data_IF_620757532368
#
_entry.id   IF_620757532368
#
_cell.length_a   1.000
_cell.length_b   1.000
_cell.length_c   1.000
_cell.angle_alpha   90.00
_cell.angle_beta   90.00
_cell.angle_gamma   90.00
#
_symmetry.space_group_name_H-M   'P 1'
#
loop_
_entity.id
_entity.type
_entity.pdbx_description
1 polymer ?
#
# COMPACT_ATOMS: atom_id res chain seq x y z
N UNK A 1 -27.50 -10.15 -33.50
CA UNK A 1 -25.55 -10.50 -33.73
C UNK A 1 -25.32 -9.30 -32.74
N UNK A 2 -25.06 -9.58 -31.68
CA UNK A 2 -24.41 -9.67 -30.71
C UNK A 2 -22.98 -8.11 -31.00
N UNK A 3 -22.93 -7.12 -30.55
CA UNK A 3 -21.77 -5.93 -31.08
C UNK A 3 -21.21 -6.10 -30.07
N UNK A 4 -20.69 -7.07 -28.99
CA UNK A 4 -19.88 -7.10 -28.46
C UNK A 4 -19.12 -8.35 -27.90
N UNK A 5 -17.81 -8.59 -28.18
CA UNK A 5 -17.62 -9.75 -28.28
C UNK A 5 -16.13 -9.62 -26.60
N UNK A 6 -16.41 -10.34 -26.37
CA UNK A 6 -16.34 -10.47 -24.46
C UNK A 6 -14.42 -10.94 -24.77
N UNK A 7 -13.54 -10.28 -24.17
CA UNK A 7 -12.07 -10.09 -24.25
C UNK A 7 -11.67 -10.80 -22.89
N UNK A 8 -11.53 -10.81 -22.07
CA UNK A 8 -11.21 -11.55 -21.55
C UNK A 8 -12.22 -11.53 -19.94
N UNK A 9 -11.86 -13.02 -18.72
CA UNK A 9 -12.77 -13.16 -17.65
C UNK A 9 -11.64 -12.75 -16.84
N UNK A 10 -11.17 -11.58 -16.28
CA UNK A 10 -10.63 -11.42 -14.75
C UNK A 10 -11.31 -11.62 -13.77
N UNK A 11 -10.45 -11.83 -12.63
CA UNK A 11 -11.02 -11.90 -11.06
C UNK A 11 -10.12 -10.96 -10.15
N UNK A 12 -11.19 -10.66 -8.82
CA UNK A 12 -10.14 -10.04 -8.40
C UNK A 12 -10.60 -10.48 -6.57
N UNK A 13 -9.47 -10.85 -5.79
CA UNK A 13 -9.59 -11.77 -4.37
C UNK A 13 -8.95 -10.69 -3.39
N UNK A 14 -9.59 -10.59 -2.45
CA UNK A 14 -9.15 -10.08 -1.01
C UNK A 14 -9.34 -10.45 0.41
N UNK A 15 -7.57 -10.47 0.96
CA UNK A 15 -7.45 -11.05 2.26
C UNK A 15 -7.67 -9.53 3.21
N UNK A 16 -8.93 -9.54 3.93
CA UNK A 16 -8.70 -8.59 5.42
C UNK A 16 -7.86 -9.23 6.58
N UNK A 17 -7.45 -8.48 6.80
CA UNK A 17 -6.04 -8.77 7.64
C UNK A 17 -6.44 -8.61 9.47
N UNK A 18 -6.54 -9.63 10.60
CA UNK A 18 -6.86 -9.25 11.70
C UNK A 18 -6.56 -8.61 12.30
N UNK A 19 -5.06 -8.33 12.27
CA UNK A 19 -4.69 -6.76 12.45
C UNK A 19 -3.81 -6.07 11.60
N UNK A 20 -4.43 -5.03 11.84
CA UNK A 20 -3.39 -3.93 10.75
C UNK A 20 -2.25 -3.77 11.33
N UNK A 21 -1.10 -3.92 9.57
CA UNK A 21 0.30 -3.62 9.72
C UNK A 21 0.48 -2.05 10.58
N UNK A 22 1.72 -2.59 11.63
CA UNK A 22 1.74 -1.41 12.94
C UNK A 22 2.37 -0.28 12.49
N UNK A 23 3.49 0.25 11.58
CA UNK A 23 3.82 0.86 11.37
C UNK A 23 4.49 1.19 9.50
N UNK A 24 4.74 1.89 9.36
CA UNK A 24 5.22 2.63 7.56
C UNK A 24 6.36 1.34 7.32
N UNK A 25 7.73 1.15 8.39
CA UNK A 25 9.14 0.79 8.41
C UNK A 25 8.38 -1.15 7.78
N UNK A 26 7.65 -1.63 8.58
CA UNK A 26 6.86 -2.76 8.63
C UNK A 26 6.04 -2.99 7.54
N UNK A 27 5.53 -2.04 6.62
CA UNK A 27 4.97 -2.28 5.50
C UNK A 27 5.63 -1.83 4.04
N UNK A 28 6.56 -1.29 4.12
CA UNK A 28 8.02 -0.78 3.31
C UNK A 28 8.87 -1.86 3.17
N UNK A 29 9.33 -2.62 4.55
CA UNK A 29 10.07 -4.40 4.29
C UNK A 29 9.00 -4.89 4.15
N UNK A 30 8.12 -5.16 3.77
CA UNK A 30 6.71 -6.23 3.20
C UNK A 30 6.78 -6.20 1.62
N UNK A 31 6.69 -4.52 1.29
CA UNK A 31 6.90 -4.39 -0.17
C UNK A 31 8.26 -4.30 -0.66
N UNK A 32 9.04 -4.21 -0.03
CA UNK A 32 10.58 -4.45 -0.35
C UNK A 32 10.92 -6.00 -0.45
N UNK A 33 10.28 -6.71 0.23
CA UNK A 33 10.40 -8.47 0.18
C UNK A 33 9.36 -8.75 -0.98
N UNK A 34 8.83 -8.43 -1.15
CA UNK A 34 8.10 -8.83 -2.59
C UNK A 34 8.77 -8.49 -3.82
N UNK A 35 9.65 -7.15 -3.66
CA UNK A 35 10.36 -7.15 -5.29
C UNK A 35 11.67 -7.46 -5.14
N UNK A 36 12.41 -8.10 -4.08
CA UNK A 36 13.93 -8.44 -3.96
C UNK A 36 13.55 -9.84 -3.88
N UNK A 37 12.66 -10.53 -3.75
CA UNK A 37 12.37 -11.81 -3.19
C UNK A 37 11.71 -12.52 -4.24
N UNK A 38 10.90 -11.80 -5.32
CA UNK A 38 10.17 -12.10 -6.02
C UNK A 38 8.97 -13.81 -5.92
N UNK A 39 8.35 -13.32 -4.70
CA UNK A 39 7.56 -14.70 -4.21
C UNK A 39 6.85 -15.49 -4.92
N UNK A 40 6.01 -14.51 -6.42
CA UNK A 40 4.95 -14.50 -6.70
C UNK A 40 5.14 -15.46 -7.93
N UNK A 41 6.64 -15.30 -8.71
CA UNK A 41 7.29 -15.78 -9.50
C UNK A 41 6.85 -15.02 -11.18
N UNK A 42 6.91 -13.78 -10.61
CA UNK A 42 6.88 -12.79 -11.88
C UNK A 42 7.53 -12.90 -13.03
N UNK A 43 7.96 -12.35 -14.04
CA UNK A 43 8.44 -12.40 -15.02
C UNK A 43 8.93 -11.03 -15.54
N UNK A 44 10.22 -10.66 -15.82
CA UNK A 44 10.47 -9.68 -17.04
C UNK A 44 9.88 -9.18 -17.83
N UNK A 45 9.08 -8.32 -18.56
CA UNK A 45 8.81 -8.78 -20.45
C UNK A 45 9.49 -7.17 -20.68
N UNK A 46 8.86 -6.96 -21.63
CA UNK A 46 9.41 -5.56 -22.52
C UNK A 46 8.22 -5.01 -23.09
N UNK A 47 8.12 -3.70 -23.01
CA UNK A 47 7.04 -2.48 -23.18
C UNK A 47 7.46 -1.34 -24.11
N UNK A 48 7.49 -1.69 -25.13
CA UNK A 48 7.40 -0.12 -26.20
C UNK A 48 8.87 -0.38 -26.02
N UNK A 49 10.01 -1.39 -26.29
CA UNK A 49 11.33 -1.61 -26.14
C UNK A 49 12.11 -1.04 -24.68
N UNK A 50 10.85 -0.68 -23.60
CA UNK A 50 12.11 -0.73 -22.74
C UNK A 50 11.63 -2.20 -21.79
N UNK A 51 12.86 -2.53 -21.07
CA UNK A 51 12.67 -3.96 -20.26
C UNK A 51 12.33 -3.10 -19.26
N UNK A 52 10.74 -4.45 -18.00
CA UNK A 52 10.39 -3.70 -17.22
C UNK A 52 10.69 -4.61 -16.25
N UNK A 53 10.90 -4.52 -15.31
CA UNK A 53 10.96 -5.69 -13.97
C UNK A 53 10.03 -6.33 -13.63
N UNK A 54 10.07 -7.67 -13.41
CA UNK A 54 9.13 -8.91 -13.18
C UNK A 54 7.94 -7.80 -12.23
N UNK A 55 8.56 -7.02 -10.82
CA UNK A 55 7.89 -6.52 -9.39
C UNK A 55 8.26 -5.31 -10.24
N UNK A 56 6.80 -3.89 -10.03
CA UNK A 56 7.24 -2.49 -10.05
C UNK A 56 5.78 -2.43 -9.18
N UNK A 57 6.25 -1.18 -8.57
CA UNK A 57 5.59 0.17 -7.68
C UNK A 57 4.73 0.63 -8.47
N UNK A 58 3.58 0.27 -9.17
CA UNK A 58 2.92 1.26 -9.92
C UNK A 58 2.57 2.18 -9.44
N UNK A 59 1.59 2.41 -8.27
CA UNK A 59 0.69 3.20 -7.64
C UNK A 59 1.29 3.52 -5.65
N UNK A 60 1.79 4.17 -5.68
CA UNK A 60 1.64 4.71 -3.63
C UNK A 60 1.10 5.33 -2.90
N UNK A 61 0.53 5.32 -2.11
CA UNK A 61 0.09 6.53 -1.19
C UNK A 61 -0.04 6.32 0.08
N UNK A 62 0.31 7.15 0.86
CA UNK A 62 0.68 7.51 2.39
C UNK A 62 0.19 8.57 2.86
N UNK A 63 -0.48 8.44 3.93
CA UNK A 63 -1.42 9.25 4.93
C UNK A 63 -0.59 9.60 6.47
N UNK A 64 -0.54 10.34 6.56
CA UNK A 64 0.46 10.37 7.83
C UNK A 64 -0.74 11.39 8.49
N UNK A 65 -1.42 10.48 9.60
CA UNK A 65 -2.17 11.51 10.54
C UNK A 65 -1.14 12.34 11.90
N UNK A 66 -2.10 13.12 11.79
CA UNK A 66 -1.50 14.36 13.30
C UNK A 66 -2.76 15.30 13.73
N UNK A 67 -2.80 14.86 15.00
CA UNK A 67 -4.18 15.38 16.07
C UNK A 67 -3.99 16.25 16.75
N UNK A 68 -4.60 17.57 16.83
CA UNK A 68 -4.14 18.27 17.76
C UNK A 68 -5.07 18.19 19.43
N UNK A 69 -4.31 17.98 20.45
CA UNK A 69 -5.13 18.33 22.00
C UNK A 69 -5.40 19.27 22.41
N UNK A 70 -6.22 19.33 23.19
CA UNK A 70 -6.19 20.43 24.61
C UNK A 70 -5.47 20.02 25.79
N UNK A 71 -5.84 20.87 26.73
CA UNK A 71 -5.04 21.19 27.50
C UNK A 71 -6.16 19.45 28.49
N UNK A 72 -6.97 19.34 28.42
CA UNK A 72 -7.91 18.11 28.72
C UNK A 72 -7.71 16.86 27.66
N UNK A 73 -6.71 16.71 26.56
CA UNK A 73 -6.54 15.40 26.39
C UNK A 73 -7.44 15.21 24.90
N UNK A 74 -8.46 16.14 24.54
CA UNK A 74 -9.48 16.35 23.76
C UNK A 74 -9.04 16.29 22.56
N UNK A 75 -8.98 16.12 21.44
CA UNK A 75 -8.97 15.83 19.84
C UNK A 75 -9.92 17.56 19.67
N UNK A 76 -8.84 18.69 19.34
CA UNK A 76 -9.66 19.91 19.10
C UNK A 76 -9.49 19.85 17.38
N UNK A 77 -8.71 19.07 17.10
CA UNK A 77 -8.56 19.37 15.23
C UNK A 77 -7.49 18.14 15.11
N UNK A 78 -7.62 18.02 13.50
CA UNK A 78 -6.79 17.43 12.87
C UNK A 78 -6.19 17.47 11.29
N UNK A 79 -4.72 17.05 11.32
CA UNK A 79 -3.92 17.27 9.87
C UNK A 79 -4.16 16.24 9.28
N UNK A 80 -3.93 15.61 8.10
CA UNK A 80 -3.35 14.41 7.26
C UNK A 80 -2.60 14.99 5.97
N UNK A 81 -1.73 14.55 5.52
CA UNK A 81 -0.82 15.09 4.58
C UNK A 81 -0.50 13.55 3.86
N UNK A 82 -0.71 13.62 2.61
CA UNK A 82 -0.88 12.74 2.11
C UNK A 82 0.83 12.54 1.03
N UNK A 83 1.11 11.56 0.45
CA UNK A 83 2.58 11.55 -0.06
C UNK A 83 2.51 10.49 -0.93
N UNK A 84 3.36 10.63 -2.06
CA UNK A 84 3.90 9.44 -2.77
C UNK A 84 4.74 8.57 -2.85
N UNK A 85 5.31 8.94 -1.18
CA UNK A 85 6.74 7.46 -1.10
C UNK A 85 6.52 7.90 0.55
N UNK A 86 8.19 6.72 0.77
CA UNK A 86 7.97 6.61 2.31
C UNK A 86 8.63 7.48 3.13
N UNK A 87 10.02 7.73 1.91
CA UNK A 87 10.71 8.72 2.73
C UNK A 87 9.72 10.13 2.83
N UNK A 88 9.26 10.57 1.75
CA UNK A 88 8.56 11.47 1.89
C UNK A 88 7.30 12.07 3.38
N UNK A 89 7.22 10.52 3.60
CA UNK A 89 5.76 9.97 4.41
C UNK A 89 6.45 10.91 5.87
N UNK A 90 8.12 10.19 6.21
CA UNK A 90 8.37 10.65 7.34
C UNK A 90 9.05 12.05 7.46
N UNK A 91 9.26 12.69 6.94
CA UNK A 91 9.63 14.16 6.02
C UNK A 91 8.37 15.00 6.60
N UNK A 92 7.44 14.24 5.58
CA UNK A 92 6.32 15.09 5.60
C UNK A 92 5.33 15.58 7.27
N UNK A 93 5.76 14.29 7.70
CA UNK A 93 4.99 13.82 9.41
C UNK A 93 5.74 14.85 9.82
N UNK A 94 7.09 14.89 10.13
CA UNK A 94 8.14 15.97 10.42
C UNK A 94 7.50 17.23 10.56
N UNK A 95 7.52 17.97 9.21
CA UNK A 95 7.46 19.16 9.23
C UNK A 95 5.69 19.34 9.55
N UNK A 96 4.98 19.09 9.88
CA UNK A 96 3.76 19.15 10.34
C UNK A 96 4.26 19.37 11.93
N UNK A 97 4.65 18.31 12.30
CA UNK A 97 4.52 18.30 14.05
C UNK A 97 5.65 18.91 14.35
N UNK A 98 6.27 20.00 13.78
CA UNK A 98 7.05 20.76 13.76
C UNK A 98 6.74 22.48 13.73
N UNK A 99 5.82 22.65 13.26
CA UNK A 99 4.86 23.62 12.69
C UNK A 99 3.88 24.37 13.79
N UNK A 100 4.40 25.08 14.03
CA UNK A 100 4.37 26.24 15.81
C UNK A 100 3.38 27.21 15.24
N UNK A 101 2.84 27.71 13.90
CA UNK A 101 2.11 28.52 13.27
C UNK A 101 0.89 27.64 13.40
N UNK A 102 0.32 26.46 12.43
CA UNK A 102 -0.59 25.33 12.72
C UNK A 102 -0.64 25.42 14.01
N UNK A 103 0.05 24.88 14.77
CA UNK A 103 -0.23 24.31 16.05
C UNK A 103 -1.38 25.86 17.07
N UNK A 104 -0.91 26.89 16.88
CA UNK A 104 -0.99 28.59 17.26
C UNK A 104 -2.54 28.39 16.71
N UNK A 105 -2.65 28.41 15.25
CA UNK A 105 -3.46 28.30 14.61
C UNK A 105 -4.87 27.41 14.87
N UNK A 106 -4.35 26.46 15.26
CA UNK A 106 -5.78 25.41 15.76
C UNK A 106 -5.71 25.11 17.39
N UNK A 107 -4.69 26.07 18.26
CA UNK A 107 -5.27 26.07 19.73
C UNK A 107 -4.77 24.83 20.24
N UNK A 108 -3.97 24.21 20.11
CA UNK A 108 -3.53 23.10 20.43
C UNK A 108 -2.46 21.93 20.07
N UNK A 109 -1.84 21.01 21.05
CA UNK A 109 -0.27 20.55 20.97
C UNK A 109 -0.10 19.41 19.68
N UNK A 110 0.32 19.51 19.51
CA UNK A 110 0.36 18.49 18.43
C UNK A 110 0.57 17.11 18.53
N UNK A 111 0.10 15.94 18.23
CA UNK A 111 0.74 14.66 18.63
C UNK A 111 0.38 13.73 17.09
N UNK A 112 1.09 12.57 16.96
CA UNK A 112 1.16 11.69 15.83
C UNK A 112 0.43 10.38 16.20
N UNK A 113 -0.86 10.83 15.09
CA UNK A 113 -2.06 9.48 14.99
C UNK A 113 -1.76 8.57 14.62
N UNK A 114 -0.71 7.46 15.01
CA UNK A 114 0.09 6.18 13.97
C UNK A 114 -0.89 5.19 14.26
N UNK A 115 -2.10 5.44 14.89
CA UNK A 115 -3.00 4.04 14.58
C UNK A 115 -3.72 4.80 13.56
N UNK A 116 -4.10 6.01 12.72
CA UNK A 116 -4.78 6.17 11.84
C UNK A 116 -3.87 6.66 10.95
N UNK A 117 -2.26 6.15 10.64
CA UNK A 117 -1.82 6.78 9.40
C UNK A 117 -2.15 5.49 8.26
N UNK A 118 -2.48 5.30 7.41
CA UNK A 118 -2.78 4.83 6.11
C UNK A 118 -2.16 4.65 5.08
N UNK A 119 -1.46 3.37 4.61
CA UNK A 119 -0.68 2.93 4.13
C UNK A 119 -0.83 2.11 2.61
N UNK A 120 -0.66 2.76 1.46
CA UNK A 120 -0.86 1.56 0.57
C UNK A 120 -0.29 1.61 -0.57
N UNK A 121 0.34 0.66 -1.30
CA UNK A 121 1.12 0.23 -2.52
C UNK A 121 0.37 -0.70 -3.18
N UNK A 122 0.21 -0.23 -4.23
CA UNK A 122 -0.05 -1.62 -5.68
C UNK A 122 0.97 -1.55 -6.67
N UNK A 123 1.47 -2.88 -6.21
CA UNK A 123 2.59 -3.51 -7.21
C UNK A 123 2.01 -4.14 -8.83
N UNK A 124 2.51 -3.83 -9.86
CA UNK A 124 2.08 -4.52 -10.96
C UNK A 124 2.95 -5.79 -10.95
N UNK A 125 2.85 -6.79 -11.66
CA UNK A 125 3.25 -8.23 -11.14
C UNK A 125 2.78 -9.26 -13.11
N UNK A 126 3.71 -8.99 -13.66
CA UNK A 126 4.11 -9.67 -14.87
C UNK A 126 3.99 -11.30 -14.70
N UNK A 127 2.88 -12.32 -14.99
CA UNK A 127 3.02 -13.62 -14.75
C UNK A 127 3.54 -14.55 -16.01
N UNK A 128 4.14 -15.29 -15.29
CA UNK A 128 4.74 -16.01 -17.19
C UNK A 128 3.79 -16.32 -17.62
N UNK A 129 2.53 -16.59 -17.53
CA UNK A 129 1.37 -16.75 -18.68
C UNK A 129 0.93 -15.05 -19.52
N UNK A 130 2.19 -14.06 -19.41
CA UNK A 130 2.10 -12.98 -20.05
C UNK A 130 1.22 -12.32 -19.26
N UNK A 131 -0.14 -12.53 -18.26
CA UNK A 131 -0.79 -12.03 -17.74
C UNK A 131 -0.14 -10.81 -16.80
N UNK A 132 -0.94 -9.25 -16.71
CA UNK A 132 -0.56 -8.52 -15.85
C UNK A 132 -1.83 -8.67 -14.61
N UNK A 133 -1.29 -8.37 -13.71
CA UNK A 133 -2.44 -8.76 -12.26
C UNK A 133 -1.78 -7.78 -11.51
N UNK A 134 -2.56 -6.85 -10.23
CA UNK A 134 -1.80 -5.92 -9.48
C UNK A 134 -2.05 -6.90 -8.13
N UNK A 135 -0.94 -6.67 -7.43
CA UNK A 135 -1.21 -6.86 -5.68
C UNK A 135 -1.32 -5.71 -4.96
N UNK A 136 -2.17 -5.40 -4.42
CA UNK A 136 -2.35 -4.10 -3.63
C UNK A 136 -2.16 -4.62 -1.63
N UNK A 137 -0.75 -4.16 -1.04
CA UNK A 137 -0.83 -4.23 0.01
C UNK A 137 -1.46 -2.66 0.32
N UNK A 138 -2.51 -2.79 1.61
CA UNK A 138 -2.70 -1.87 2.69
C UNK A 138 -2.82 -1.99 3.68
N UNK A 139 -2.68 -1.43 4.81
CA UNK A 139 -2.33 -1.64 6.05
C UNK A 139 -3.20 -2.59 6.72
N UNK A 140 -4.92 -2.74 6.37
CA UNK A 140 -5.85 -3.82 6.68
C UNK A 140 -6.04 -5.06 5.73
N UNK A 141 -5.65 -4.42 4.85
CA UNK A 141 -5.69 -5.93 3.80
C UNK A 141 -4.66 -5.92 2.34
N UNK A 142 -4.50 -7.21 2.02
CA UNK A 142 -4.19 -7.40 0.93
C UNK A 142 -4.79 -7.50 -0.42
N UNK A 143 -4.63 -7.57 -1.75
CA UNK A 143 -6.04 -7.42 -3.10
C UNK A 143 -4.92 -8.00 -3.91
N UNK A 144 -5.71 -8.38 -4.69
CA UNK A 144 -5.12 -9.50 -6.18
C UNK A 144 -6.42 -8.62 -7.33
N UNK A 145 -5.75 -7.91 -8.11
CA UNK A 145 -6.73 -7.39 -8.97
C UNK A 145 -6.40 -8.18 -10.57
N UNK A 146 -7.11 -8.37 -11.40
CA UNK A 146 -6.75 -8.69 -12.87
C UNK A 146 -6.27 -9.45 -13.11
N UNK A 147 -6.23 -10.69 -12.58
CA UNK A 147 -5.73 -12.39 -12.38
C UNK A 147 -6.89 -12.84 -12.83
N UNK A 148 -6.44 -13.82 -13.77
CA UNK A 148 -7.51 -14.86 -14.29
C UNK A 148 -6.89 -16.70 -14.19
N UNK A 149 -5.75 -16.66 -14.11
CA UNK A 149 -5.06 -18.04 -13.27
C UNK A 149 -5.30 -17.92 -11.75
N UNK A 150 -6.24 -18.95 -11.20
CA UNK A 150 -6.14 -19.40 -9.43
C UNK A 150 -4.81 -19.62 -9.20
N UNK A 151 -3.73 -20.15 -9.88
CA UNK A 151 -2.26 -20.36 -9.14
C UNK A 151 -1.53 -18.94 -8.70
N UNK A 152 -1.94 -17.58 -9.56
CA UNK A 152 -1.75 -16.61 -8.73
C UNK A 152 -2.32 -16.26 -7.71
N UNK A 153 -3.02 -16.54 -7.21
CA UNK A 153 -3.86 -16.46 -5.93
C UNK A 153 -3.44 -16.93 -4.66
N UNK A 154 -2.86 -18.39 -5.40
CA UNK A 154 -2.59 -19.50 -4.41
C UNK A 154 -1.10 -19.09 -4.05
N UNK A 155 -0.12 -18.59 -4.96
CA UNK A 155 1.23 -18.03 -4.55
C UNK A 155 1.41 -16.99 -3.82
N UNK A 156 0.21 -15.96 -3.93
CA UNK A 156 -0.26 -14.86 -3.20
C UNK A 156 -0.53 -15.09 -1.53
N UNK A 157 -1.33 -16.03 -1.45
CA UNK A 157 -1.89 -16.72 -0.18
C UNK A 157 -0.38 -17.38 0.28
N UNK A 158 0.10 -18.47 -0.41
CA UNK A 158 0.76 -18.91 0.36
C UNK A 158 2.56 -18.26 1.10
N UNK A 159 2.78 -16.93 0.05
CA UNK A 159 3.59 -15.66 0.69
C UNK A 159 2.93 -15.57 2.02
N UNK A 160 1.74 -14.63 2.08
CA UNK A 160 1.20 -13.92 2.64
C UNK A 160 0.60 -14.86 4.16
N UNK A 161 0.78 -16.24 4.10
CA UNK A 161 0.61 -17.28 5.34
C UNK A 161 2.31 -17.40 5.74
N UNK A 162 2.89 -16.79 4.95
CA UNK A 162 4.50 -16.71 5.79
C UNK A 162 5.45 -15.58 5.92
N UNK A 163 4.18 -14.90 6.05
CA UNK A 163 4.29 -13.20 6.90
C UNK A 163 3.85 -13.07 7.87
N UNK A 164 4.48 -13.35 9.17
CA UNK A 164 4.07 -12.81 10.73
C UNK A 164 3.15 -11.47 10.47
N UNK A 165 3.12 -10.43 9.78
CA UNK A 165 2.81 -9.12 10.11
C UNK A 165 1.71 -9.31 9.14
N UNK A 166 0.72 -10.01 8.47
CA UNK A 166 -0.39 -10.03 7.65
C UNK A 166 -1.16 -11.12 8.76
N UNK A 167 -0.84 -12.33 9.92
CA UNK A 167 -1.90 -12.74 10.80
C UNK A 167 -1.68 -14.06 10.87
#
# INVERSE_FOLDING_TARGET
MADFIQTTNTKTAVRDLLVPIANITIFDALVQDIIDTNPFGCTSYVESGVTIDPVVRSKEAYDAKVIYENLEADTIGDVSVQVATVTAFGTAASHVMADDDLATAIGGTQSRDNAKDTFSCKLKCHDANSETYYVTLSRTKVRISSYTDDAIREAVEAWADGKPELG
#
